data_IF_372353201315
#
_entry.id   IF_372353201315
#
_cell.length_a   1.000
_cell.length_b   1.000
_cell.length_c   1.000
_cell.angle_alpha   90.00
_cell.angle_beta   90.00
_cell.angle_gamma   90.00
#
_symmetry.space_group_name_H-M   'P 1'
#
loop_
_entity.id
_entity.type
_entity.pdbx_description
1 polymer ?
#
# COMPACT_ATOMS: atom_id res chain seq x y z
N UNK A 1 -6.24 -17.87 -9.76
CA UNK A 1 -6.10 -17.81 -11.05
C UNK A 1 -5.82 -19.72 -11.51
N UNK A 2 -6.35 -20.45 -10.99
CA UNK A 2 -6.66 -22.10 -11.17
C UNK A 2 -7.73 -21.77 -12.40
N UNK A 3 -8.18 -21.30 -13.07
CA UNK A 3 -9.11 -21.30 -14.63
C UNK A 3 -8.85 -20.02 -14.71
N UNK A 4 -8.08 -19.67 -15.67
CA UNK A 4 -7.79 -18.11 -16.03
C UNK A 4 -8.63 -17.65 -16.97
N UNK A 5 -9.80 -18.66 -17.98
CA UNK A 5 -10.92 -18.68 -18.35
C UNK A 5 -12.50 -18.82 -17.97
N UNK A 6 -12.14 -18.31 -16.55
CA UNK A 6 -13.33 -18.06 -15.77
C UNK A 6 -13.66 -16.91 -15.98
N UNK A 7 -14.91 -16.57 -16.37
CA UNK A 7 -15.80 -16.02 -16.64
C UNK A 7 -16.36 -14.89 -15.62
N UNK A 8 -16.87 -15.61 -14.70
CA UNK A 8 -17.04 -14.77 -13.58
C UNK A 8 -16.37 -14.81 -12.45
N UNK A 9 -15.58 -15.08 -12.24
CA UNK A 9 -13.94 -14.80 -11.39
C UNK A 9 -13.68 -13.17 -11.79
N UNK A 10 -13.57 -13.11 -13.51
CA UNK A 10 -13.21 -12.13 -14.07
C UNK A 10 -13.47 -10.82 -13.92
N UNK A 11 -15.16 -11.22 -14.47
CA UNK A 11 -15.83 -10.25 -13.96
C UNK A 11 -16.45 -9.91 -13.05
N UNK A 12 -16.06 -10.13 -11.78
CA UNK A 12 -15.93 -9.74 -10.42
C UNK A 12 -14.33 -9.19 -10.38
N UNK A 13 -13.57 -9.59 -10.44
CA UNK A 13 -12.69 -8.95 -10.81
C UNK A 13 -12.62 -6.98 -11.05
N UNK A 14 -12.86 -7.25 -12.43
CA UNK A 14 -13.20 -5.88 -12.93
C UNK A 14 -14.14 -5.30 -12.23
N UNK A 15 -15.06 -5.86 -11.63
CA UNK A 15 -16.33 -4.96 -11.36
C UNK A 15 -15.66 -4.35 -9.80
N UNK A 16 -14.80 -5.10 -9.49
CA UNK A 16 -14.40 -4.69 -7.73
C UNK A 16 -12.81 -3.58 -8.21
N UNK A 17 -12.43 -3.94 -9.14
CA UNK A 17 -11.52 -3.01 -9.78
C UNK A 17 -12.02 -1.64 -10.18
N UNK A 18 -13.07 -1.59 -10.97
CA UNK A 18 -13.61 -0.49 -10.88
C UNK A 18 -13.92 0.01 -9.93
N UNK A 19 -14.76 -0.46 -9.05
CA UNK A 19 -15.46 0.40 -8.25
C UNK A 19 -14.96 1.04 -7.02
N UNK A 20 -13.30 -0.09 -6.82
CA UNK A 20 -12.58 0.93 -5.97
C UNK A 20 -11.71 1.75 -6.61
N UNK A 21 -12.09 1.84 -8.00
CA UNK A 21 -11.56 3.55 -8.72
C UNK A 21 -11.83 4.46 -8.91
N UNK A 22 -13.14 4.33 -8.68
CA UNK A 22 -14.90 5.20 -8.69
C UNK A 22 -15.03 5.73 -7.45
N UNK A 23 -15.31 7.01 -7.34
CA UNK A 23 -16.07 7.53 -6.26
C UNK A 23 -17.60 6.91 -6.19
N UNK A 24 -17.69 5.78 -6.61
CA UNK A 24 -19.16 5.03 -6.62
C UNK A 24 -19.23 4.77 -4.84
N UNK A 25 -18.32 3.92 -4.21
CA UNK A 25 -18.32 3.55 -3.13
C UNK A 25 -17.97 4.07 -2.17
N UNK A 26 -18.11 5.79 -2.44
CA UNK A 26 -18.45 6.75 -1.23
C UNK A 26 -16.95 7.27 -0.82
N UNK A 27 -16.56 8.30 -0.34
CA UNK A 27 -15.59 8.89 0.09
C UNK A 27 -13.93 9.31 -1.01
N UNK A 28 -13.46 10.09 -0.63
CA UNK A 28 -12.07 10.42 -1.05
C UNK A 28 -11.38 9.53 -0.83
N UNK A 29 -10.32 8.83 -1.54
CA UNK A 29 -9.16 7.85 -1.54
C UNK A 29 -8.39 8.69 -1.06
N UNK A 30 -7.51 7.85 -0.43
CA UNK A 30 -6.15 8.32 -0.12
C UNK A 30 -5.09 7.45 -1.06
N UNK A 31 -4.93 8.64 -1.87
CA UNK A 31 -3.98 7.81 -3.59
C UNK A 31 -2.62 8.17 -3.43
N UNK A 32 -1.89 8.23 -2.12
CA UNK A 32 -0.94 8.32 -1.93
C UNK A 32 0.54 7.26 -2.87
N UNK A 33 -0.16 5.96 -2.49
CA UNK A 33 0.60 4.80 -2.76
C UNK A 33 0.77 5.05 -4.47
N UNK A 34 -0.56 5.43 -5.19
CA UNK A 34 -1.01 5.34 -6.41
C UNK A 34 -0.02 6.29 -6.80
N UNK A 35 0.13 7.18 -6.33
CA UNK A 35 0.87 8.36 -7.14
C UNK A 35 2.38 8.00 -6.71
N UNK A 36 2.87 7.48 -5.42
CA UNK A 36 3.91 7.07 -5.15
C UNK A 36 4.59 5.74 -6.25
N UNK A 37 4.02 5.13 -7.04
CA UNK A 37 3.81 3.81 -7.35
C UNK A 37 3.74 4.37 -9.65
N UNK A 38 3.42 5.59 -9.71
CA UNK A 38 3.89 6.12 -10.97
C UNK A 38 5.48 6.74 -10.81
N UNK A 39 6.37 6.83 -9.78
CA UNK A 39 7.69 7.08 -9.70
C UNK A 39 8.53 5.68 -10.13
N UNK A 40 7.60 4.72 -9.30
CA UNK A 40 8.45 3.41 -9.73
C UNK A 40 8.52 2.78 -11.07
N UNK A 41 7.24 2.96 -11.45
CA UNK A 41 6.92 2.54 -12.99
C UNK A 41 7.65 3.86 -13.81
N UNK A 42 8.20 4.56 -13.76
CA UNK A 42 8.99 5.88 -14.76
C UNK A 42 10.44 5.38 -14.42
N UNK A 43 11.03 5.35 -13.17
CA UNK A 43 12.37 5.01 -12.47
C UNK A 43 12.78 3.57 -13.43
N UNK A 44 12.15 2.31 -12.99
CA UNK A 44 12.32 1.13 -13.27
C UNK A 44 11.39 0.07 -13.66
N UNK A 45 10.74 0.93 -14.89
CA UNK A 45 9.42 -0.09 -15.63
C UNK A 45 8.61 -0.93 -15.19
N UNK A 46 8.23 -0.35 -13.79
CA UNK A 46 7.64 -1.75 -12.89
C UNK A 46 5.80 -1.03 -13.25
N UNK A 47 5.59 -2.64 -14.05
CA UNK A 47 3.99 -2.62 -13.75
C UNK A 47 3.20 -1.81 -12.71
N UNK A 48 2.33 -0.86 -13.30
CA UNK A 48 1.61 -0.20 -12.29
C UNK A 48 0.78 -1.30 -10.74
N UNK A 49 0.24 -1.95 -11.18
CA UNK A 49 -0.28 -2.99 -9.98
C UNK A 49 0.97 -3.63 -9.35
N UNK A 50 1.96 -3.80 -9.42
CA UNK A 50 3.39 -4.66 -8.98
C UNK A 50 3.83 -3.03 -8.56
N UNK A 51 3.90 -2.30 -8.69
CA UNK A 51 4.56 -1.04 -7.90
C UNK A 51 3.32 -1.11 -6.83
N UNK A 52 2.29 -0.71 -6.61
CA UNK A 52 1.45 -0.69 -5.60
C UNK A 52 1.17 -2.20 -4.62
N UNK A 53 1.70 -3.59 -4.99
CA UNK A 53 1.67 -4.54 -4.41
C UNK A 53 3.09 -4.22 -3.27
N UNK A 54 3.94 -3.61 -3.77
CA UNK A 54 5.32 -3.67 -2.94
C UNK A 54 5.21 -2.21 -2.03
N UNK A 55 4.14 -1.12 -2.35
CA UNK A 55 4.27 -0.12 -1.47
C UNK A 55 3.63 0.02 -1.08
N UNK A 56 1.92 -0.38 -1.41
CA UNK A 56 0.64 -0.55 -0.17
C UNK A 56 1.25 -0.70 1.34
N UNK A 57 2.08 -2.50 1.07
CA UNK A 57 2.63 -2.89 2.52
C UNK A 57 3.75 -2.21 3.39
N UNK A 58 3.99 -1.34 2.45
CA UNK A 58 5.50 -0.17 3.42
C UNK A 58 4.64 1.00 3.41
N UNK A 59 3.99 1.16 3.15
CA UNK A 59 2.86 2.21 3.27
C UNK A 59 1.97 1.71 4.79
N UNK A 60 1.44 0.99 4.99
CA UNK A 60 0.74 0.87 5.78
C UNK A 60 1.70 0.53 7.11
N UNK A 61 2.99 -0.12 6.84
CA UNK A 61 3.94 -0.26 8.20
C UNK A 61 4.38 1.52 8.40
N UNK A 62 4.27 2.17 7.79
CA UNK A 62 4.65 3.52 7.92
C UNK A 62 3.58 4.33 8.76
N UNK A 63 2.42 3.95 7.80
CA UNK A 63 1.09 4.74 8.83
C UNK A 63 0.91 4.20 9.92
N UNK A 64 1.59 2.75 11.01
CA UNK A 64 2.32 2.27 12.40
C UNK A 64 2.16 3.22 13.20
N UNK A 65 3.06 4.54 13.06
CA UNK A 65 3.50 5.31 13.67
C UNK A 65 2.47 6.10 14.29
N UNK A 66 1.16 6.29 13.43
CA UNK A 66 0.60 7.40 14.18
C UNK A 66 -1.26 7.01 14.04
N UNK A 67 -0.99 6.04 12.98
CA UNK A 67 -2.42 5.86 13.16
C UNK A 67 -2.80 4.24 13.02
N UNK A 68 -2.03 3.50 13.83
CA UNK A 68 -2.14 2.13 14.17
C UNK A 68 -4.15 1.41 14.67
N UNK A 69 -4.70 2.49 15.19
CA UNK A 69 -6.12 2.04 14.93
C UNK A 69 -6.89 1.90 13.54
N UNK A 70 -6.57 2.33 12.91
CA UNK A 70 -7.11 2.60 11.24
C UNK A 70 -6.67 1.21 10.48
N UNK A 71 -5.13 0.76 10.69
CA UNK A 71 -4.60 0.04 10.22
C UNK A 71 -4.71 -1.72 10.85
N UNK A 72 -5.40 -1.36 12.02
CA UNK A 72 -6.17 -2.40 12.92
C UNK A 72 -7.31 -3.15 12.10
N UNK A 73 -8.20 -1.78 12.07
CA UNK A 73 -9.81 -2.03 11.68
C UNK A 73 -9.41 -2.80 10.54
N UNK A 74 -8.53 -1.95 9.13
CA UNK A 74 -8.51 -2.89 7.69
C UNK A 74 -8.20 -4.05 8.26
N UNK A 75 -6.98 -4.17 8.80
CA UNK A 75 -6.54 -6.11 9.61
C UNK A 75 -7.84 -6.80 9.91
N UNK A 76 -8.66 -6.37 10.90
CA UNK A 76 -10.40 -7.12 11.21
C UNK A 76 -11.14 -6.89 9.55
N UNK A 77 -11.35 -6.20 9.08
CA UNK A 77 -12.18 -6.03 7.91
C UNK A 77 -11.85 -7.00 6.79
N UNK A 78 -10.31 -6.63 6.33
CA UNK A 78 -9.94 -7.34 5.10
C UNK A 78 -9.20 -8.78 5.98
N UNK A 79 -8.82 -8.83 6.63
CA UNK A 79 -7.63 -10.13 7.01
C UNK A 79 -8.15 -10.89 8.24
N UNK A 80 -9.59 -10.52 8.77
CA UNK A 80 -10.21 -11.04 9.68
C UNK A 80 -9.25 -11.48 10.88
N UNK A 81 -8.64 -10.95 11.16
CA UNK A 81 -7.65 -10.34 12.02
C UNK A 81 -8.18 -10.26 13.46
N UNK A 82 -8.55 -10.68 14.89
CA UNK A 82 -9.20 -10.39 15.65
C UNK A 82 -9.42 -9.14 16.47
N UNK A 83 -10.01 -8.18 16.76
CA UNK A 83 -9.46 -6.97 16.66
C UNK A 83 -11.23 -6.46 18.10
N UNK A 84 -11.21 -5.83 19.00
CA UNK A 84 -11.82 -5.35 19.76
C UNK A 84 -11.42 -3.61 19.95
N UNK A 85 -12.12 -3.06 19.54
CA UNK A 85 -12.26 -1.01 18.98
C UNK A 85 -12.38 -0.81 20.26
N UNK A 86 -12.67 -1.38 21.67
CA UNK A 86 -13.25 -0.90 22.57
C UNK A 86 -11.68 -1.06 23.38
N UNK A 87 -10.50 -1.66 23.06
CA UNK A 87 -9.79 -2.23 24.13
C UNK A 87 -8.46 -0.72 23.49
N UNK A 88 -7.40 -0.94 24.47
CA UNK A 88 -6.53 0.22 24.49
C UNK A 88 -6.02 0.17 23.25
N UNK A 89 -5.46 0.95 22.75
CA UNK A 89 -4.21 1.69 21.38
C UNK A 89 -3.11 0.32 21.60
N UNK A 90 -2.62 -0.20 22.78
CA UNK A 90 -1.70 -1.52 23.05
C UNK A 90 -2.04 -2.18 21.73
N UNK A 91 -2.77 -3.07 21.67
CA UNK A 91 -3.97 -4.42 20.85
C UNK A 91 -3.90 -3.83 19.35
N UNK A 92 -3.77 -2.42 19.12
CA UNK A 92 -3.94 -1.97 17.99
C UNK A 92 -2.67 -2.45 17.06
N UNK A 93 -1.55 -1.68 17.38
CA UNK A 93 -0.20 -2.23 16.85
C UNK A 93 -0.17 -3.71 16.32
N UNK A 94 -0.42 -4.59 17.12
CA UNK A 94 0.12 -6.20 17.17
C UNK A 94 -1.44 -6.75 16.24
N UNK A 95 -2.46 -6.05 15.99
CA UNK A 95 -3.65 -6.56 15.25
C UNK A 95 -3.32 -6.15 13.84
N UNK A 96 -2.94 -4.45 13.42
CA UNK A 96 -2.26 -3.82 12.61
C UNK A 96 -0.70 -4.50 12.01
N UNK A 97 -0.14 -5.20 12.55
CA UNK A 97 0.84 -6.08 12.14
C UNK A 97 0.77 -7.33 11.54
N UNK A 98 -0.31 -7.90 12.38
CA UNK A 98 -0.65 -9.33 11.37
C UNK A 98 -1.25 -9.55 10.32
N UNK A 99 -2.02 -8.08 10.60
CA UNK A 99 -2.94 -7.93 9.21
C UNK A 99 -1.84 -7.63 7.82
N UNK A 100 -0.66 -6.69 8.15
CA UNK A 100 -0.01 -6.33 7.06
C UNK A 100 0.71 -7.75 7.00
N UNK A 101 1.46 -8.39 7.73
CA UNK A 101 1.70 -9.61 7.10
C UNK A 101 1.30 -10.72 6.62
N UNK A 102 -0.43 -10.90 6.73
CA UNK A 102 -1.54 -11.25 6.16
C UNK A 102 -1.75 -10.42 4.75
N UNK A 103 -1.06 -9.82 4.54
CA UNK A 103 -1.40 -8.87 3.06
C UNK A 103 -0.51 -8.90 2.30
N UNK A 104 0.72 -9.04 2.99
CA UNK A 104 1.59 -9.51 2.37
C UNK A 104 2.34 -10.76 1.78
N UNK A 105 1.80 -11.99 2.41
CA UNK A 105 1.26 -13.12 2.04
C UNK A 105 0.37 -13.60 0.99
N UNK A 106 -0.46 -12.67 0.92
CA UNK A 106 -1.37 -12.54 0.15
C UNK A 106 -1.15 -12.64 -1.34
N UNK A 107 -0.63 -10.88 -0.92
CA UNK A 107 0.81 -10.36 -2.37
C UNK A 107 1.00 -11.84 -3.00
N UNK A 108 2.35 -12.06 -2.34
CA UNK A 108 3.13 -13.28 -2.55
C UNK A 108 2.19 -14.53 -2.78
N UNK A 109 1.23 -15.08 -2.45
CA UNK A 109 0.68 -16.01 -2.97
C UNK A 109 -0.18 -15.78 -3.88
N UNK A 110 -0.22 -14.87 -4.56
CA UNK A 110 -0.71 -14.79 -5.76
C UNK A 110 0.48 -14.44 -7.20
N UNK A 111 1.76 -14.83 -6.75
CA UNK A 111 3.09 -14.69 -7.36
C UNK A 111 3.98 -12.87 -7.72
N UNK A 112 3.37 -12.22 -6.68
CA UNK A 112 3.69 -11.04 -6.99
C UNK A 112 4.95 -10.73 -5.63
N UNK A 113 6.37 -9.98 -5.88
CA UNK A 113 7.03 -9.60 -5.30
C UNK A 113 6.25 -8.70 -3.97
N UNK A 114 6.92 -8.32 -2.68
CA UNK A 114 6.20 -7.63 -1.97
C UNK A 114 7.25 -6.78 -1.33
N UNK A 115 8.75 -6.52 -1.90
CA UNK A 115 9.62 -5.81 -2.14
C UNK A 115 10.66 -5.05 -3.23
N UNK A 116 11.19 -4.06 -3.40
CA UNK A 116 11.94 -3.95 -4.42
C UNK A 116 13.14 -4.58 -5.10
N UNK A 117 13.39 -5.27 -3.69
CA UNK A 117 14.56 -6.34 -3.70
C UNK A 117 14.30 -7.77 -4.34
N UNK A 118 12.37 -7.61 -4.31
CA UNK A 118 12.11 -9.30 -4.60
C UNK A 118 12.36 -9.11 -5.86
N UNK A 119 11.40 -7.89 -6.20
CA UNK A 119 11.56 -7.50 -7.97
C UNK A 119 12.60 -6.99 -8.71
N UNK A 120 14.04 -7.65 -8.36
CA UNK A 120 14.84 -7.70 -8.30
C UNK A 120 15.25 -5.88 -8.76
N UNK A 121 15.25 -4.92 -8.10
CA UNK A 121 15.94 -3.75 -8.24
C UNK A 121 16.61 -3.45 -6.27
N UNK A 122 17.81 -3.66 -6.81
CA UNK A 122 18.76 -3.65 -5.90
C UNK A 122 19.08 -2.59 -5.61
N UNK A 123 19.42 -1.46 -6.49
CA UNK A 123 20.06 -0.23 -5.86
C UNK A 123 19.00 0.96 -6.27
N UNK A 124 18.45 0.87 -4.84
CA UNK A 124 17.72 2.32 -4.91
C UNK A 124 17.76 3.12 -4.46
N UNK A 125 17.91 4.67 -4.83
CA UNK A 125 18.08 5.77 -3.96
C UNK A 125 16.63 6.91 -3.61
N UNK A 126 16.04 6.55 -2.66
CA UNK A 126 14.47 6.49 -2.43
C UNK A 126 14.42 8.11 -1.76
N UNK A 127 15.67 8.84 -1.92
CA UNK A 127 15.86 10.27 -1.42
C UNK A 127 15.27 11.18 -3.16
N UNK A 128 16.36 10.44 -4.07
CA UNK A 128 15.96 10.48 -5.30
C UNK A 128 14.29 10.51 -5.68
N UNK A 129 14.04 9.36 -5.50
CA UNK A 129 12.75 8.67 -5.52
C UNK A 129 11.67 10.33 -5.36
N UNK A 130 11.89 10.73 -3.70
CA UNK A 130 11.18 10.99 -2.88
C UNK A 130 10.84 12.47 -3.41
N UNK A 131 11.99 13.38 -3.75
CA UNK A 131 12.41 14.51 -4.51
C UNK A 131 12.14 14.37 -5.98
N UNK A 132 12.17 13.42 -6.73
CA UNK A 132 11.16 13.36 -8.12
C UNK A 132 9.41 13.33 -8.09
N UNK A 133 8.94 12.97 -7.18
CA UNK A 133 7.63 13.04 -6.74
C UNK A 133 7.46 14.20 -6.20
N UNK A 134 7.78 14.66 -5.31
CA UNK A 134 7.76 16.18 -4.44
C UNK A 134 9.17 17.24 -4.55
N UNK A 135 9.08 17.73 -5.51
CA UNK A 135 10.58 18.51 -6.23
C UNK A 135 10.26 19.24 -4.90
N UNK A 136 9.36 20.15 -4.08
CA UNK A 136 9.02 21.56 -3.49
C UNK A 136 9.17 20.71 -2.19
N UNK A 137 9.86 21.38 -1.26
CA UNK A 137 9.56 21.05 0.16
C UNK A 137 8.03 21.09 0.75
N UNK A 138 7.69 22.26 0.65
CA UNK A 138 6.40 22.29 0.54
C UNK A 138 5.02 21.51 0.63
N UNK A 139 5.10 20.70 -0.91
CA UNK A 139 4.18 19.94 -1.21
C UNK A 139 4.51 18.26 -0.64
N UNK A 140 2.88 17.97 -0.44
CA UNK A 140 2.52 17.00 0.58
C UNK A 140 1.90 15.77 -0.84
N UNK A 141 1.51 14.52 -0.07
CA UNK A 141 0.67 13.47 -0.99
C UNK A 141 -0.39 13.49 -0.22
N UNK A 142 -1.36 12.71 -0.48
CA UNK A 142 -2.16 11.56 0.94
C UNK A 142 -2.66 13.15 1.98
N UNK A 143 -3.43 13.99 1.12
CA UNK A 143 -3.89 15.06 2.18
C UNK A 143 -5.10 14.40 3.08
N UNK A 144 -6.09 13.84 2.14
CA UNK A 144 -7.28 13.05 2.50
C UNK A 144 -7.22 12.60 3.81
N UNK A 145 -5.80 11.06 4.24
CA UNK A 145 -5.62 10.95 5.78
C UNK A 145 -4.39 11.07 6.31
N UNK A 146 -3.58 11.61 5.74
CA UNK A 146 -2.21 11.83 6.06
C UNK A 146 -1.68 13.06 5.59
N UNK A 147 -1.48 14.13 5.35
CA UNK A 147 -0.07 14.87 4.25
C UNK A 147 1.27 14.06 4.49
N UNK A 148 1.96 13.19 3.31
CA UNK A 148 3.36 13.01 3.93
C UNK A 148 4.21 14.45 2.83
N UNK A 149 5.27 14.56 3.37
CA UNK A 149 5.91 15.50 3.25
C UNK A 149 7.19 14.54 2.23
N UNK A 150 8.18 15.48 1.69
CA UNK A 150 9.39 14.30 0.83
C UNK A 150 9.85 13.48 1.84
N UNK A 151 10.25 13.69 3.24
CA UNK A 151 11.10 13.05 4.32
C UNK A 151 10.07 11.45 4.70
N UNK A 152 8.73 11.68 4.36
CA UNK A 152 7.63 10.88 5.16
C UNK A 152 7.70 9.53 3.87
N UNK A 153 7.90 10.13 2.49
CA UNK A 153 8.07 9.36 0.98
C UNK A 153 9.32 8.93 0.93
N UNK A 154 10.58 9.46 1.49
CA UNK A 154 11.24 8.64 1.47
C UNK A 154 11.04 7.47 2.57
N UNK A 155 10.78 7.62 3.75
CA UNK A 155 10.86 6.47 4.84
C UNK A 155 9.65 5.75 4.25
N UNK A 156 8.64 5.58 3.19
CA UNK A 156 7.91 4.63 2.94
C UNK A 156 8.85 3.79 1.90
N UNK A 157 9.92 4.62 0.80
CA UNK A 157 10.34 3.73 -0.25
C UNK A 157 11.58 2.96 0.51
N UNK A 158 12.26 3.39 1.30
CA UNK A 158 13.17 2.75 2.55
C UNK A 158 12.46 1.83 2.66
N UNK A 159 10.92 2.01 3.45
CA UNK A 159 10.62 0.48 3.86
C UNK A 159 10.67 -0.05 2.73
N UNK A 160 9.64 0.20 1.62
CA UNK A 160 9.64 -0.67 0.25
C UNK A 160 10.55 -1.38 -0.32
N UNK A 161 12.07 -1.30 0.09
CA UNK A 161 13.42 -1.80 -0.19
C UNK A 161 13.35 -3.24 0.29
N UNK A 162 13.15 -3.76 1.44
CA UNK A 162 12.95 -4.88 2.16
C UNK A 162 14.40 -5.04 2.76
#
# INVERSE_FOLDING_TARGET
QKKPEDYEGRSQLMWAAAMAHSDMIGTEGVFACHEMSHILTEEYGLPHGLALGILMPAWCKYMLLNHPQEIAVFSKEVWNVPYDESEDSRNAEAVAQDGISRFQNFICSVGLPVTLREAGIINTDSRKLAKKMLPDQTSVVGENFQPLNQLDVQAIFELAKG
#
